data_IF_255976890404
#
_entry.id   IF_255976890404
#
_cell.length_a   1.000
_cell.length_b   1.000
_cell.length_c   1.000
_cell.angle_alpha   90.00
_cell.angle_beta   90.00
_cell.angle_gamma   90.00
#
_symmetry.space_group_name_H-M   'P 1'
#
loop_
_entity.id
_entity.type
_entity.pdbx_description
1 polymer ?
#
# COMPACT_ATOMS: atom_id res chain seq x y z
N UNK A 1 -24.48 20.21 -22.11
CA UNK A 1 -23.65 19.41 -21.94
C UNK A 1 -23.83 18.23 -21.46
N UNK A 2 -22.69 17.33 -22.05
CA UNK A 2 -22.29 15.91 -22.36
C UNK A 2 -21.67 15.40 -20.58
N UNK A 3 -23.09 14.54 -20.41
CA UNK A 3 -23.23 13.95 -19.08
C UNK A 3 -22.12 12.66 -19.36
N UNK A 4 -21.02 13.20 -18.54
CA UNK A 4 -20.01 11.63 -18.65
C UNK A 4 -20.52 10.57 -17.97
N UNK A 5 -20.37 9.58 -18.92
CA UNK A 5 -20.64 8.05 -18.59
C UNK A 5 -20.12 7.92 -16.65
N UNK A 6 -18.90 8.14 -16.46
CA UNK A 6 -18.67 8.06 -14.99
C UNK A 6 -19.66 9.05 -14.17
N UNK A 7 -19.85 9.97 -14.57
CA UNK A 7 -20.97 11.26 -13.54
C UNK A 7 -22.67 10.53 -13.32
N UNK A 8 -22.79 9.62 -14.61
CA UNK A 8 -24.41 8.70 -14.29
C UNK A 8 -24.17 7.40 -13.34
N UNK A 9 -22.78 6.88 -13.21
CA UNK A 9 -22.26 5.53 -12.75
C UNK A 9 -22.58 6.20 -11.53
N UNK A 10 -21.80 7.13 -10.63
CA UNK A 10 -22.04 7.80 -9.65
C UNK A 10 -23.54 8.28 -8.83
N UNK A 11 -24.03 8.82 -9.77
CA UNK A 11 -25.27 9.52 -9.58
C UNK A 11 -26.26 7.95 -9.15
N UNK A 12 -26.18 6.67 -9.63
CA UNK A 12 -26.55 5.69 -9.32
C UNK A 12 -25.87 4.68 -8.49
N UNK A 13 -24.45 4.22 -8.52
CA UNK A 13 -23.98 3.51 -7.68
C UNK A 13 -23.88 4.50 -5.75
N UNK A 14 -23.02 5.61 -6.36
CA UNK A 14 -23.10 6.16 -4.85
C UNK A 14 -24.64 6.15 -3.96
N UNK A 15 -25.88 6.61 -4.30
CA UNK A 15 -26.80 6.42 -2.99
C UNK A 15 -27.15 4.43 -3.25
N UNK A 16 -27.04 3.68 -4.37
CA UNK A 16 -27.08 2.38 -4.04
C UNK A 16 -26.04 2.17 -2.67
N UNK A 17 -24.71 2.45 -2.76
CA UNK A 17 -24.07 2.28 -1.46
C UNK A 17 -24.45 2.45 -0.82
N UNK A 18 -24.70 4.28 -0.39
CA UNK A 18 -25.26 4.88 1.24
C UNK A 18 -26.55 3.77 1.62
N UNK A 19 -27.88 3.22 0.89
CA UNK A 19 -28.78 2.71 1.14
C UNK A 19 -28.17 1.64 1.46
N UNK A 20 -27.43 1.03 1.11
CA UNK A 20 -26.82 -0.31 1.74
C UNK A 20 -26.44 -0.69 2.48
N UNK A 21 -25.04 0.00 3.15
CA UNK A 21 -24.91 0.90 4.25
C UNK A 21 -25.86 1.31 5.21
N UNK A 22 -26.79 2.18 5.29
CA UNK A 22 -28.20 2.58 6.18
C UNK A 22 -28.89 1.08 6.44
N UNK A 23 -28.85 -0.01 5.57
CA UNK A 23 -29.66 -1.05 5.73
C UNK A 23 -28.98 -2.14 6.62
N UNK A 24 -27.88 -2.37 6.29
CA UNK A 24 -27.39 -3.46 6.84
C UNK A 24 -26.52 -2.80 8.33
N UNK A 25 -26.01 -1.57 8.15
CA UNK A 25 -25.28 -1.01 9.36
C UNK A 25 -23.82 -1.31 9.44
N UNK A 26 -23.10 -2.41 8.65
CA UNK A 26 -21.43 -2.56 8.76
C UNK A 26 -20.57 -1.70 9.72
N UNK A 27 -19.92 -2.44 10.68
CA UNK A 27 -19.00 -1.31 11.15
C UNK A 27 -18.06 -1.41 9.75
N UNK A 28 -17.77 0.17 9.68
CA UNK A 28 -16.50 0.49 8.74
C UNK A 28 -15.37 1.10 9.31
N UNK A 29 -14.19 0.34 8.99
CA UNK A 29 -12.65 0.51 9.17
C UNK A 29 -12.29 1.30 7.49
N UNK A 30 -11.97 2.98 7.99
CA UNK A 30 -11.64 3.47 6.97
C UNK A 30 -10.08 3.48 7.22
N UNK A 31 -9.22 3.21 5.49
CA UNK A 31 -7.77 3.36 5.64
C UNK A 31 -7.39 4.45 4.95
N UNK A 32 -6.51 5.87 5.32
CA UNK A 32 -6.54 6.59 4.46
C UNK A 32 -4.28 6.80 4.87
N UNK A 33 -4.10 7.38 3.73
CA UNK A 33 -2.68 7.75 4.43
C UNK A 33 -2.11 8.14 2.35
N UNK A 34 -0.42 8.58 2.10
CA UNK A 34 0.51 8.34 1.21
C UNK A 34 0.90 7.33 0.98
N UNK A 35 1.24 6.54 1.89
CA UNK A 35 2.32 5.23 2.02
C UNK A 35 1.85 3.96 3.19
N UNK A 36 1.09 2.74 2.76
CA UNK A 36 0.75 1.56 4.24
C UNK A 36 -0.34 1.20 3.90
N UNK A 37 -1.71 1.88 2.78
CA UNK A 37 -3.16 1.72 2.77
C UNK A 37 -2.96 0.44 2.53
N UNK A 38 -2.82 -0.13 1.83
CA UNK A 38 -3.63 -1.30 1.01
C UNK A 38 -2.63 -2.28 1.64
N UNK A 39 -1.65 -2.63 2.80
CA UNK A 39 -0.79 -3.18 3.41
C UNK A 39 -1.88 -3.68 4.80
N UNK A 40 -1.87 -2.14 5.09
CA UNK A 40 -2.62 -2.22 6.94
C UNK A 40 -4.17 -2.64 6.13
N UNK A 41 -4.88 -2.35 4.79
CA UNK A 41 -6.47 -3.01 4.32
C UNK A 41 -5.64 -4.37 4.69
N UNK A 42 -4.92 -5.45 4.00
CA UNK A 42 -4.59 -6.85 3.87
C UNK A 42 -4.29 -7.18 5.32
N UNK A 43 -3.66 -6.66 6.09
CA UNK A 43 -3.31 -7.01 7.65
C UNK A 43 -4.60 -6.79 8.26
N UNK A 44 -5.33 -5.69 8.37
CA UNK A 44 -6.85 -5.78 9.32
C UNK A 44 -7.64 -6.80 8.72
N UNK A 45 -7.67 -7.00 7.07
CA UNK A 45 -8.20 -8.74 6.96
C UNK A 45 -8.00 -9.76 7.49
N UNK A 46 -6.83 -10.21 7.55
CA UNK A 46 -6.18 -10.77 8.17
C UNK A 46 -6.28 -11.12 9.68
N UNK A 47 -6.58 -10.04 10.72
CA UNK A 47 -6.72 -10.03 11.75
C UNK A 47 -7.80 -10.12 12.05
N UNK A 48 -9.07 -9.28 11.36
CA UNK A 48 -10.35 -9.31 11.38
C UNK A 48 -11.53 -10.78 11.24
N UNK A 49 -10.93 -11.32 10.28
CA UNK A 49 -11.25 -12.21 9.56
C UNK A 49 -11.56 -13.74 10.54
N UNK A 50 -10.89 -13.37 11.34
CA UNK A 50 -10.77 -14.57 13.04
C UNK A 50 -11.74 -14.73 13.45
N UNK A 51 -12.64 -13.48 13.40
CA UNK A 51 -13.93 -13.27 14.46
C UNK A 51 -14.88 -12.50 14.26
N UNK A 52 -14.50 -11.76 12.84
CA UNK A 52 -15.56 -11.61 11.76
C UNK A 52 -15.91 -12.00 10.53
N UNK A 53 -17.13 -11.74 9.89
CA UNK A 53 -17.45 -11.84 8.52
C UNK A 53 -17.03 -10.42 7.84
N UNK A 54 -15.98 -10.14 7.42
CA UNK A 54 -14.92 -8.88 6.97
C UNK A 54 -14.92 -8.92 5.19
N UNK A 55 -15.32 -7.62 4.73
CA UNK A 55 -15.39 -7.69 3.23
C UNK A 55 -13.62 -6.67 3.61
N UNK A 56 -13.07 -6.78 2.60
CA UNK A 56 -12.06 -5.94 2.08
C UNK A 56 -12.10 -5.34 1.11
N UNK A 57 -11.73 -4.45 0.38
CA UNK A 57 -12.30 -4.54 -1.29
C UNK A 57 -10.62 -4.62 -2.14
N UNK A 58 -11.10 -5.55 -2.97
CA UNK A 58 -10.25 -5.95 -3.67
C UNK A 58 -9.50 -4.84 -4.67
N UNK A 59 -8.28 -5.08 -4.61
CA UNK A 59 -7.31 -4.15 -5.70
C UNK A 59 -7.29 -2.88 -5.07
N UNK A 60 -7.44 -1.73 -5.84
CA UNK A 60 -7.22 0.02 -6.02
C UNK A 60 -8.18 0.28 -5.72
N UNK A 61 -9.52 -0.26 -4.85
CA UNK A 61 -11.38 0.92 -4.80
C UNK A 61 -11.00 1.96 -3.90
N UNK A 62 -9.96 3.18 -4.16
CA UNK A 62 -10.56 4.45 -3.54
C UNK A 62 -10.65 5.38 -3.65
N UNK A 63 -11.52 4.97 -4.97
CA UNK A 63 -12.34 6.36 -5.20
C UNK A 63 -13.95 6.25 -4.97
N UNK A 64 -14.33 7.20 -5.68
CA UNK A 64 -16.10 7.23 -5.15
C UNK A 64 -16.99 6.22 -5.84
N UNK A 65 -16.26 5.55 -7.36
CA UNK A 65 -16.84 4.14 -7.83
C UNK A 65 -16.71 3.30 -7.51
N UNK A 66 -14.80 2.99 -7.03
CA UNK A 66 -14.36 2.42 -6.11
C UNK A 66 -14.98 1.99 -4.73
N UNK A 67 -15.29 2.90 -3.78
CA UNK A 67 -15.94 2.62 -2.45
C UNK A 67 -17.07 2.11 -2.89
N UNK A 68 -17.92 2.70 -3.54
CA UNK A 68 -19.19 1.93 -3.56
C UNK A 68 -19.41 1.10 -4.24
N UNK A 69 -18.69 0.19 -5.10
CA UNK A 69 -18.58 -1.13 -5.39
C UNK A 69 -17.99 -1.66 -4.88
N UNK A 70 -17.03 -1.55 -3.55
CA UNK A 70 -16.66 -2.18 -2.43
C UNK A 70 -17.48 -2.49 -0.91
N UNK A 71 -18.98 -1.64 -1.28
CA UNK A 71 -19.52 -1.37 -0.51
C UNK A 71 -20.95 -2.82 -1.34
N UNK A 72 -21.25 -2.42 -2.04
CA UNK A 72 -21.85 -3.02 -3.07
C UNK A 72 -21.59 -4.65 -2.84
N UNK A 73 -20.70 -5.09 -3.08
CA UNK A 73 -20.27 -6.90 -3.32
C UNK A 73 -18.71 -7.07 -3.65
N UNK A 74 -18.30 -8.42 -3.79
CA UNK A 74 -17.09 -8.77 -3.84
C UNK A 74 -17.04 -8.94 -5.48
N UNK A 75 -16.53 -8.61 -6.10
CA UNK A 75 -15.80 -8.66 -7.36
C UNK A 75 -14.61 -9.37 -7.71
N UNK A 76 -14.42 -10.23 -8.67
CA UNK A 76 -13.05 -10.47 -9.09
C UNK A 76 -12.04 -10.04 -9.64
N UNK A 77 -10.71 -10.42 -9.54
CA UNK A 77 -9.84 -9.78 -10.05
C UNK A 77 -9.92 -9.31 -11.52
N UNK A 78 -10.95 -10.31 -12.50
CA UNK A 78 -10.60 -9.97 -13.84
C UNK A 78 -11.84 -9.23 -14.16
N UNK A 79 -12.74 -9.13 -13.17
CA UNK A 79 -14.33 -8.12 -13.61
C UNK A 79 -13.58 -6.43 -13.16
N UNK A 80 -12.57 -6.61 -12.19
CA UNK A 80 -12.28 -5.43 -11.11
C UNK A 80 -11.15 -4.45 -12.87
N UNK A 81 -10.73 -5.46 -13.47
CA UNK A 81 -9.28 -5.19 -14.70
C UNK A 81 -10.51 -4.68 -15.91
N UNK A 82 -11.52 -4.85 -16.00
CA UNK A 82 -12.84 -4.46 -16.80
C UNK A 82 -12.73 -2.77 -16.83
N UNK A 83 -12.56 -2.68 -15.49
CA UNK A 83 -13.25 -0.79 -15.30
C UNK A 83 -11.47 -0.50 -14.48
N UNK A 84 -10.32 -1.46 -14.25
CA UNK A 84 -9.12 0.04 -14.40
C UNK A 84 -9.06 1.07 -15.59
N UNK A 85 -7.51 1.68 -15.37
CA UNK A 85 -7.19 2.72 -16.11
C UNK A 85 -6.52 2.42 -17.06
N UNK A 86 -6.16 0.87 -16.88
CA UNK A 86 -4.91 -0.10 -17.49
C UNK A 86 -5.38 -0.17 -18.91
N UNK A 87 -6.63 -0.71 -19.42
CA UNK A 87 -7.14 -1.28 -20.31
C UNK A 87 -7.19 -0.57 -21.65
N UNK A 88 -6.96 -1.03 -22.95
CA UNK A 88 -7.09 0.03 -23.87
C UNK A 88 -8.81 -0.36 -24.30
N UNK A 89 -9.34 0.98 -24.64
CA UNK A 89 -10.74 1.28 -24.88
C UNK A 89 -11.76 0.30 -25.83
N UNK A 90 -11.23 -0.20 -26.56
CA UNK A 90 -11.82 -1.44 -28.02
C UNK A 90 -11.92 -2.34 -27.45
N UNK A 91 -11.21 -3.38 -26.54
CA UNK A 91 -11.42 -4.89 -26.58
C UNK A 91 -12.65 -5.39 -25.85
N UNK A 92 -13.38 -4.93 -24.85
CA UNK A 92 -14.02 -5.13 -23.93
C UNK A 92 -15.86 -4.20 -23.42
N UNK A 93 -16.03 -3.67 -24.38
CA UNK A 93 -17.36 -2.17 -24.14
C UNK A 93 -18.36 -2.89 -23.49
N UNK A 94 -18.27 -4.23 -24.15
CA UNK A 94 -19.78 -5.01 -24.01
C UNK A 94 -19.57 -5.63 -22.34
N UNK A 95 -18.56 -6.22 -22.17
CA UNK A 95 -18.14 -6.70 -20.96
C UNK A 95 -18.48 -5.67 -19.96
N UNK A 96 -17.78 -4.60 -20.25
CA UNK A 96 -17.60 -3.77 -19.21
C UNK A 96 -19.55 -2.64 -18.83
N UNK A 97 -20.17 -2.52 -19.83
CA UNK A 97 -21.42 -2.27 -19.54
C UNK A 97 -22.21 -3.49 -18.78
N UNK A 98 -22.01 -5.24 -18.80
CA UNK A 98 -22.33 -5.97 -17.88
C UNK A 98 -22.17 -5.82 -16.75
N UNK A 99 -20.53 -5.29 -16.96
CA UNK A 99 -20.09 -5.09 -15.34
C UNK A 99 -21.06 -4.41 -14.73
N UNK A 100 -21.03 -2.91 -15.36
CA UNK A 100 -22.25 -2.07 -14.52
C UNK A 100 -22.99 -2.48 -14.13
N UNK A 101 -24.33 -3.14 -15.23
CA UNK A 101 -25.22 -3.45 -14.99
C UNK A 101 -25.71 -4.74 -13.60
N UNK A 102 -24.46 -5.92 -13.95
CA UNK A 102 -24.40 -6.44 -12.59
C UNK A 102 -23.99 -5.41 -11.26
N UNK A 103 -23.30 -4.06 -11.38
CA UNK A 103 -23.18 -4.28 -10.20
C UNK A 103 -24.59 -3.24 -9.33
N UNK A 104 -25.08 -2.17 -10.33
CA UNK A 104 -26.94 -1.49 -10.23
C UNK A 104 -27.62 -2.97 -9.90
N UNK A 105 -27.57 -4.07 -10.37
CA UNK A 105 -28.52 -4.86 -9.78
C UNK A 105 -28.29 -5.57 -8.60
N UNK A 106 -26.81 -6.17 -8.46
CA UNK A 106 -26.73 -6.33 -7.01
C UNK A 106 -26.73 -5.20 -5.45
N UNK A 107 -26.07 -3.99 -6.39
CA UNK A 107 -26.73 -3.09 -5.09
C UNK A 107 -28.56 -2.75 -4.93
N UNK A 108 -29.18 -2.93 -6.12
CA UNK A 108 -30.79 -2.97 -5.89
C UNK A 108 -31.41 -3.65 -5.41
N UNK A 109 -30.47 -5.29 -5.60
CA UNK A 109 -30.84 -6.55 -4.96
C UNK A 109 -30.85 -6.48 -3.10
N UNK A 110 -29.99 -5.82 -2.93
CA UNK A 110 -29.72 -5.34 -1.29
C UNK A 110 -30.64 -4.77 -0.73
N UNK A 111 -31.30 -3.73 -1.47
CA UNK A 111 -32.98 -2.80 -1.12
C UNK A 111 -33.39 -3.60 -1.42
N UNK A 112 -33.54 -4.94 -1.79
CA UNK A 112 -34.95 -5.82 -1.93
C UNK A 112 -34.97 -6.65 -0.61
N UNK A 113 -33.88 -7.56 -1.28
CA UNK A 113 -33.33 -8.88 -0.63
C UNK A 113 -32.54 -8.63 0.48
N UNK A 114 -32.90 -8.78 2.09
CA UNK A 114 -32.12 -8.77 3.39
C UNK A 114 -30.95 -10.02 2.77
N UNK A 115 -29.76 -9.82 2.65
CA UNK A 115 -28.84 -11.10 2.73
C UNK A 115 -28.31 -11.18 4.16
N UNK A 116 -28.21 -12.29 4.07
CA UNK A 116 -27.93 -12.78 5.94
C UNK A 116 -26.43 -12.69 6.06
N UNK A 117 -25.66 -13.01 4.86
CA UNK A 117 -24.40 -13.02 4.57
C UNK A 117 -23.74 -11.61 4.34
N UNK A 118 -24.09 -10.78 4.07
CA UNK A 118 -23.50 -9.53 4.13
C UNK A 118 -22.50 -9.14 5.30
N UNK A 119 -21.10 -8.45 5.01
CA UNK A 119 -20.38 -8.21 5.67
C UNK A 119 -20.73 -7.66 7.29
N UNK A 120 -20.39 -8.13 8.47
CA UNK A 120 -20.34 -7.35 9.28
C UNK A 120 -19.29 -6.07 9.70
N UNK A 121 -18.22 -5.94 8.61
CA UNK A 121 -17.30 -5.35 8.80
C UNK A 121 -16.79 -5.02 7.36
N UNK A 122 -16.31 -3.73 7.16
CA UNK A 122 -16.10 -2.84 5.87
C UNK A 122 -15.16 -2.50 6.20
N UNK A 123 -13.84 -2.92 5.16
CA UNK A 123 -12.54 -2.38 5.16
C UNK A 123 -12.30 -1.19 3.80
N UNK A 124 -12.60 0.08 3.96
CA UNK A 124 -12.13 0.65 2.95
C UNK A 124 -11.19 1.67 3.07
N UNK A 125 -10.70 1.75 1.56
CA UNK A 125 -9.89 2.35 1.23
C UNK A 125 -10.00 4.03 0.83
N UNK A 126 -9.78 5.29 1.19
CA UNK A 126 -9.66 6.27 1.02
C UNK A 126 -8.52 6.87 0.73
N UNK A 127 -8.59 7.14 -0.67
CA UNK A 127 -7.98 7.85 -1.48
C UNK A 127 -8.19 9.05 -1.85
N UNK A 128 -6.65 10.28 -1.37
CA UNK A 128 -6.84 11.32 -1.78
C UNK A 128 -5.66 11.76 -2.52
N UNK A 129 -6.45 12.22 -3.89
CA UNK A 129 -5.27 12.88 -4.67
C UNK A 129 -5.62 14.24 -5.01
N UNK A 130 -6.63 14.87 -4.43
CA UNK A 130 -6.85 16.50 -5.10
C UNK A 130 -7.59 16.89 -3.75
N UNK A 131 -7.64 18.15 -3.25
CA UNK A 131 -8.54 18.97 -1.86
C UNK A 131 -9.99 18.34 -2.15
N UNK A 132 -10.49 18.04 -0.84
CA UNK A 132 -11.92 17.35 -1.01
C UNK A 132 -12.46 16.24 -1.47
N UNK A 133 -11.27 15.87 -2.23
CA UNK A 133 -11.69 13.65 -2.12
C UNK A 133 -12.26 13.11 -0.84
N UNK A 134 -11.11 13.31 0.14
CA UNK A 134 -11.55 12.61 1.58
C UNK A 134 -13.14 12.88 1.76
N UNK A 135 -13.50 13.99 1.79
CA UNK A 135 -15.34 14.08 2.29
C UNK A 135 -16.21 13.97 1.12
N UNK A 136 -16.00 13.66 -0.05
CA UNK A 136 -16.79 13.08 -1.18
C UNK A 136 -16.71 11.45 -0.91
N UNK A 137 -15.94 11.19 -0.87
CA UNK A 137 -15.68 9.43 -0.19
C UNK A 137 -16.27 9.08 0.82
N UNK A 138 -16.64 10.25 2.19
CA UNK A 138 -17.62 9.80 3.11
C UNK A 138 -18.93 10.45 2.57
N UNK A 139 -19.10 10.97 1.57
CA UNK A 139 -20.56 10.60 1.20
C UNK A 139 -20.79 9.73 1.19
N UNK A 140 -20.43 8.31 0.45
CA UNK A 140 -20.24 7.21 0.18
C UNK A 140 -20.62 6.61 1.60
N UNK A 141 -19.62 6.28 2.33
CA UNK A 141 -19.65 5.82 3.63
C UNK A 141 -18.74 6.63 4.64
N UNK A 142 -19.30 6.75 5.85
CA UNK A 142 -18.37 6.97 6.83
C UNK A 142 -17.70 6.06 8.00
N UNK A 143 -16.43 6.14 8.68
CA UNK A 143 -16.22 5.50 9.10
C UNK A 143 -16.47 5.49 10.46
N UNK A 144 -16.46 4.14 11.32
CA UNK A 144 -16.48 4.11 12.90
C UNK A 144 -15.48 3.56 13.22
N UNK A 145 -14.24 3.62 12.49
CA UNK A 145 -12.90 3.25 12.67
C UNK A 145 -11.52 3.74 11.82
N UNK A 146 -10.65 4.97 11.77
CA UNK A 146 -9.79 5.20 11.09
C UNK A 146 -8.95 5.11 11.00
N UNK A 147 -7.98 4.90 10.31
CA UNK A 147 -6.76 4.90 10.33
C UNK A 147 -6.28 5.84 9.53
N UNK A 148 -5.11 6.35 9.74
CA UNK A 148 -4.10 7.27 9.25
C UNK A 148 -2.41 6.89 9.28
N UNK A 149 -2.43 6.56 7.92
CA UNK A 149 -1.20 5.30 7.87
C UNK A 149 0.21 6.36 7.97
N UNK A 150 0.39 6.73 7.08
CA UNK A 150 1.79 7.95 6.96
C UNK A 150 1.94 9.13 5.73
N UNK A 151 1.93 9.90 5.80
CA UNK A 151 2.51 11.34 5.01
C UNK A 151 3.12 11.19 4.58
N UNK A 152 4.16 11.52 5.50
CA UNK A 152 5.61 11.94 5.23
C UNK A 152 6.15 13.43 4.58
N UNK A 153 7.33 13.53 4.75
CA UNK A 153 7.69 14.86 4.29
C UNK A 153 7.48 15.46 2.69
N UNK A 154 7.37 14.48 2.10
CA UNK A 154 7.10 15.21 0.56
C UNK A 154 6.17 13.37 0.19
N UNK A 155 5.11 13.93 0.52
CA UNK A 155 4.03 12.57 -0.18
C UNK A 155 3.25 12.95 -1.38
N UNK A 156 3.26 11.25 -1.68
CA UNK A 156 2.72 11.21 -3.01
C UNK A 156 1.17 12.61 -3.04
N UNK A 157 0.91 12.48 -4.67
CA UNK A 157 0.00 13.81 -4.37
C UNK A 157 0.02 15.01 -4.43
N UNK A 158 1.25 14.98 -3.56
CA UNK A 158 1.69 17.04 -2.92
C UNK A 158 1.66 17.93 -4.20
N UNK A 159 1.92 17.73 -5.05
CA UNK A 159 2.18 18.67 -6.74
C UNK A 159 0.49 18.68 -6.97
N UNK A 160 -0.95 18.50 -6.50
CA UNK A 160 -1.73 18.86 -6.11
C UNK A 160 -2.48 20.09 -4.93
N UNK A 161 -1.31 20.04 -3.64
CA UNK A 161 -2.13 21.07 -2.91
C UNK A 161 -0.45 22.02 -2.82
N UNK A 162 -0.93 22.51 -1.27
CA UNK A 162 0.44 23.81 -1.18
C UNK A 162 1.62 23.18 -0.57
N UNK A 163 1.28 21.88 -0.24
CA UNK A 163 2.84 21.42 0.34
C UNK A 163 2.09 20.42 1.43
N UNK A 164 3.06 19.23 2.39
CA UNK A 164 2.87 18.62 2.71
C UNK A 164 1.79 18.49 3.88
N UNK A 165 1.59 19.70 4.53
CA UNK A 165 0.55 19.88 5.69
C UNK A 165 -0.61 20.01 4.92
N UNK A 166 -1.04 20.62 3.91
CA UNK A 166 -2.36 20.40 3.31
C UNK A 166 -2.60 19.16 2.62
N UNK A 167 -1.91 17.99 2.71
CA UNK A 167 -1.60 16.90 2.33
C UNK A 167 -2.25 15.73 3.45
N UNK A 168 -1.23 16.29 4.71
CA UNK A 168 -1.98 15.72 6.08
C UNK A 168 -3.11 16.33 6.62
N UNK A 169 -3.59 17.40 6.03
CA UNK A 169 -5.01 18.24 6.70
C UNK A 169 -5.81 17.59 5.82
N UNK A 170 -5.90 17.33 4.40
CA UNK A 170 -6.73 16.74 3.75
C UNK A 170 -7.49 15.23 3.89
N UNK A 171 -6.22 14.62 4.30
CA UNK A 171 -6.00 12.70 4.63
C UNK A 171 -6.72 13.37 6.50
N UNK A 172 -6.69 14.05 7.03
CA UNK A 172 -6.90 14.01 8.42
C UNK A 172 -8.66 14.45 8.64
N UNK A 173 -8.85 14.65 7.31
CA UNK A 173 -10.76 14.89 7.42
C UNK A 173 -11.25 14.03 7.90
N UNK A 174 -10.58 12.42 7.82
CA UNK A 174 -11.67 11.55 7.58
C UNK A 174 -11.98 11.08 9.23
N UNK A 175 -10.47 11.45 9.93
CA UNK A 175 -10.88 11.45 11.50
C UNK A 175 -11.82 12.72 12.24
N UNK A 176 -12.02 14.12 11.56
CA UNK A 176 -12.29 15.03 11.82
C UNK A 176 -14.01 14.72 12.46
N UNK A 177 -14.87 13.81 11.35
CA UNK A 177 -15.77 13.27 11.44
C UNK A 177 -16.19 12.41 12.33
N UNK A 178 -14.97 11.74 13.52
CA UNK A 178 -15.49 10.94 13.79
C UNK A 178 -16.09 11.04 15.27
N UNK A 179 -16.97 10.38 15.79
CA UNK A 179 -18.16 10.86 16.85
C UNK A 179 -16.80 9.90 17.57
N UNK A 180 -17.12 11.05 20.01
CA UNK A 180 -17.04 10.58 20.78
C UNK A 180 -16.72 8.84 20.94
N UNK A 181 -17.69 8.27 20.03
CA UNK A 181 -17.83 6.64 20.27
C UNK A 181 -16.66 5.74 19.20
N UNK A 182 -15.93 6.59 17.94
CA UNK A 182 -15.32 6.20 17.27
C UNK A 182 -13.78 6.42 17.78
N UNK A 183 -13.18 5.91 16.92
CA UNK A 183 -11.49 5.86 17.16
C UNK A 183 -11.25 6.06 16.05
N UNK A 184 -10.25 6.80 16.11
CA UNK A 184 -8.62 7.16 15.18
C UNK A 184 -7.65 6.65 15.35
N UNK A 185 -6.73 5.57 14.46
CA UNK A 185 -5.62 5.18 14.48
C UNK A 185 -4.54 5.67 13.48
N UNK A 186 -3.57 6.28 14.33
CA UNK A 186 -2.62 7.46 13.93
C UNK A 186 -0.95 6.46 14.21
N UNK A 187 -0.30 6.96 12.90
CA UNK A 187 0.90 6.50 12.88
C UNK A 187 2.04 7.32 13.99
N UNK A 188 2.35 7.09 15.51
CA UNK A 188 3.05 8.11 16.29
C UNK A 188 4.45 8.71 15.56
N UNK A 189 5.12 7.72 14.75
CA UNK A 189 6.27 7.96 13.97
C UNK A 189 6.51 8.80 13.09
N UNK A 190 4.78 9.41 12.67
CA UNK A 190 4.77 10.15 11.60
C UNK A 190 4.21 11.48 12.20
N UNK A 191 5.23 12.35 11.94
CA UNK A 191 4.79 13.99 12.51
C UNK A 191 4.04 14.52 12.11
N UNK A 192 3.45 14.21 11.14
CA UNK A 192 2.33 14.78 10.24
C UNK A 192 0.95 14.18 10.63
N UNK A 193 1.19 13.15 10.59
CA UNK A 193 -0.26 11.94 11.19
C UNK A 193 -0.51 12.23 12.59
N UNK A 194 0.91 11.90 13.75
CA UNK A 194 0.13 12.12 15.17
C UNK A 194 0.03 14.04 15.41
N UNK A 195 0.30 14.74 14.24
CA UNK A 195 -0.22 16.08 14.49
C UNK A 195 -1.73 16.16 14.10
N UNK A 196 -2.36 15.43 13.88
CA UNK A 196 -3.88 15.15 13.38
C UNK A 196 -4.10 14.92 14.96
N UNK A 197 -3.92 14.57 16.41
CA UNK A 197 -4.99 13.71 17.58
C UNK A 197 -5.72 14.92 17.57
N UNK A 198 -5.67 16.20 17.61
CA UNK A 198 -6.19 17.27 18.33
C UNK A 198 -7.16 17.59 17.28
N UNK A 199 -6.86 16.95 16.45
CA UNK A 199 -8.29 17.24 15.15
C UNK A 199 -9.75 16.59 15.14
N UNK A 200 -9.69 15.50 16.36
CA UNK A 200 -11.11 14.48 16.19
C UNK A 200 -11.52 14.82 17.57
N UNK A 201 -13.02 14.21 17.38
CA UNK A 201 -13.71 14.13 18.76
C UNK A 201 -13.62 12.94 19.32
N UNK A 202 -13.62 12.08 18.03
CA UNK A 202 -13.29 10.49 18.32
C UNK A 202 -12.05 9.78 19.64
N UNK A 203 -12.04 8.67 19.88
CA UNK A 203 -10.66 8.18 20.69
C UNK A 203 -9.52 8.55 19.60
N UNK A 204 -8.45 8.50 20.56
CA UNK A 204 -7.48 8.18 19.88
C UNK A 204 -6.80 7.02 20.36
N UNK A 205 -5.80 6.31 19.52
CA UNK A 205 -5.00 5.42 19.70
C UNK A 205 -4.10 4.97 18.47
N UNK A 206 -2.77 5.03 19.09
CA UNK A 206 -1.33 5.48 18.08
C UNK A 206 -0.75 4.26 18.27
N UNK A 207 0.30 3.96 16.94
CA UNK A 207 0.99 2.69 16.84
C UNK A 207 2.14 3.58 16.69
N UNK A 208 3.80 2.44 16.61
CA UNK A 208 4.79 3.30 16.51
C UNK A 208 6.07 2.33 16.79
N UNK A 209 7.21 2.74 16.73
CA UNK A 209 8.65 2.14 16.97
C UNK A 209 8.98 3.08 18.20
N UNK A 210 8.17 4.06 18.29
CA UNK A 210 9.37 5.20 19.06
C UNK A 210 8.52 5.23 20.24
N UNK A 211 9.29 5.45 21.21
CA UNK A 211 8.63 5.51 22.56
C UNK A 211 7.69 6.49 22.63
N UNK A 212 6.19 6.46 23.55
CA UNK A 212 5.22 6.93 23.49
C UNK A 212 4.02 6.45 22.83
N UNK A 213 3.86 5.69 21.78
CA UNK A 213 3.16 4.99 20.71
C UNK A 213 2.28 4.06 21.99
N UNK A 214 0.86 4.06 22.00
CA UNK A 214 0.06 3.22 23.20
C UNK A 214 0.18 1.60 22.59
N UNK A 215 0.41 1.18 21.14
CA UNK A 215 0.95 0.32 20.89
C UNK A 215 2.49 0.28 20.55
N UNK A 216 3.14 -0.30 20.79
CA UNK A 216 4.98 -0.46 20.40
C UNK A 216 5.42 -1.28 19.47
N UNK A 217 5.91 -1.30 18.73
CA UNK A 217 6.83 -2.25 17.31
C UNK A 217 8.15 -2.35 18.22
N UNK A 218 8.58 -3.02 18.82
CA UNK A 218 9.85 -3.55 19.54
C UNK A 218 10.55 -4.68 19.08
N UNK A 219 11.97 -4.74 18.34
CA UNK A 219 12.88 -5.68 18.12
C UNK A 219 12.49 -6.24 16.22
N UNK A 220 12.43 -5.43 15.94
CA UNK A 220 12.67 -5.56 14.27
C UNK A 220 13.81 -6.24 14.24
N UNK A 221 13.52 -7.82 13.47
CA UNK A 221 14.82 -8.52 12.84
C UNK A 221 14.27 -9.35 11.57
N UNK A 222 14.95 -9.33 10.60
CA UNK A 222 14.76 -10.35 9.69
C UNK A 222 15.11 -11.93 9.83
N UNK A 223 14.48 -12.83 9.36
CA UNK A 223 14.35 -13.98 9.38
C UNK A 223 15.01 -14.44 7.89
N UNK A 224 15.79 -15.84 8.30
CA UNK A 224 15.97 -16.63 7.27
C UNK A 224 15.40 -18.64 7.39
N UNK A 225 14.89 -18.53 6.33
CA UNK A 225 14.97 -20.26 6.01
C UNK A 225 16.04 -20.77 5.06
N UNK A 226 17.04 -21.89 5.35
CA UNK A 226 18.26 -22.17 4.93
C UNK A 226 19.34 -21.26 4.23
N UNK A 227 19.42 -19.76 4.87
CA UNK A 227 20.00 -18.94 4.70
C UNK A 227 19.32 -18.05 3.83
N UNK A 228 18.21 -18.71 2.95
CA UNK A 228 17.14 -17.10 2.30
C UNK A 228 16.21 -16.37 3.22
N UNK A 229 16.77 -15.04 2.78
CA UNK A 229 15.77 -13.75 3.40
C UNK A 229 14.28 -14.40 3.33
N UNK A 230 13.43 -14.72 4.73
CA UNK A 230 11.79 -15.38 4.30
C UNK A 230 10.87 -14.45 5.20
N UNK A 231 11.37 -13.14 5.78
CA UNK A 231 10.11 -12.09 6.08
C UNK A 231 10.85 -11.47 7.45
N UNK A 232 10.05 -11.12 8.56
CA UNK A 232 10.34 -10.37 9.42
C UNK A 232 9.59 -10.94 10.53
N UNK A 233 10.45 -10.98 11.75
CA UNK A 233 9.74 -10.88 12.89
C UNK A 233 9.88 -9.70 14.08
N UNK A 234 9.11 -9.75 14.85
CA UNK A 234 8.99 -8.37 15.86
C UNK A 234 8.31 -8.79 17.08
N UNK A 235 8.25 -7.61 18.40
CA UNK A 235 7.56 -7.71 19.09
C UNK A 235 6.24 -6.62 19.38
N UNK A 236 4.62 -6.96 19.56
CA UNK A 236 3.86 -5.96 19.86
C UNK A 236 3.73 -5.57 21.56
N UNK A 237 4.22 -4.47 21.79
CA UNK A 237 3.95 -4.43 23.13
C UNK A 237 2.87 -3.01 23.46
N UNK A 238 1.91 -3.30 24.19
CA UNK A 238 0.72 -2.87 24.71
C UNK A 238 0.05 -3.01 26.37
N UNK A 239 -0.28 -2.35 26.44
CA UNK A 239 -0.53 -2.33 28.18
C UNK A 239 0.41 -3.16 28.92
N UNK A 240 1.88 -2.93 29.30
CA UNK A 240 2.51 -4.23 29.55
C UNK A 240 2.78 -5.78 29.19
N UNK A 241 1.73 -5.52 28.45
CA UNK A 241 2.15 -6.97 27.76
C UNK A 241 2.85 -7.05 25.95
N UNK A 242 3.79 -7.94 25.55
CA UNK A 242 4.15 -8.23 24.88
C UNK A 242 4.04 -9.76 24.07
N UNK A 243 3.68 -9.46 23.16
CA UNK A 243 3.97 -10.50 21.95
C UNK A 243 4.66 -10.97 20.60
N UNK A 244 5.10 -11.89 20.30
CA UNK A 244 5.91 -11.99 18.78
C UNK A 244 4.97 -11.89 18.16
N UNK A 245 5.43 -11.29 16.97
CA UNK A 245 4.61 -11.59 15.82
C UNK A 245 5.87 -11.72 14.32
N UNK A 246 5.42 -12.75 13.62
CA UNK A 246 6.15 -12.86 12.09
C UNK A 246 5.23 -12.78 11.18
N UNK A 247 5.42 -12.16 9.84
CA UNK A 247 5.49 -11.86 9.10
C UNK A 247 5.95 -12.37 7.69
N UNK A 248 5.46 -13.21 6.90
CA UNK A 248 6.24 -14.04 5.44
C UNK A 248 6.02 -13.71 4.59
N UNK A 249 7.57 -13.47 3.92
CA UNK A 249 6.87 -13.31 2.42
C UNK A 249 7.01 -11.87 2.33
N UNK A 250 7.68 -10.71 3.10
CA UNK A 250 7.28 -9.55 3.44
C UNK A 250 8.21 -8.77 4.10
N UNK A 251 8.99 -7.76 3.71
CA UNK A 251 9.98 -6.96 4.34
C UNK A 251 9.57 -5.58 4.88
N UNK A 252 10.64 -5.22 5.79
CA UNK A 252 10.93 -3.44 6.29
C UNK A 252 9.82 -2.76 7.29
N UNK A 253 10.11 -2.03 7.61
CA UNK A 253 9.31 -1.43 8.18
C UNK A 253 7.90 -0.90 8.23
N UNK A 254 7.87 -1.11 6.65
CA UNK A 254 5.96 -0.84 6.48
C UNK A 254 5.03 -1.40 6.79
N UNK A 255 5.48 -2.89 6.85
CA UNK A 255 4.53 -4.06 7.16
C UNK A 255 4.44 -4.20 8.65
N UNK A 256 5.64 -3.96 9.57
CA UNK A 256 5.29 -3.93 10.28
C UNK A 256 4.34 -2.48 11.51
N UNK A 257 4.57 -1.65 10.54
CA UNK A 257 3.57 -0.70 10.84
C UNK A 257 1.76 -0.97 10.20
N UNK A 258 2.10 -1.78 9.42
CA UNK A 258 0.81 -1.81 9.03
C UNK A 258 0.13 -3.11 9.33
N UNK A 259 1.00 -4.12 10.09
CA UNK A 259 0.46 -5.42 11.08
C UNK A 259 -0.06 -4.17 12.69
N UNK A 260 0.77 -3.53 12.94
CA UNK A 260 0.56 -2.35 14.44
C UNK A 260 -0.83 -2.02 14.18
N UNK A 261 -0.84 -1.20 12.44
CA UNK A 261 -2.30 -0.31 12.36
C UNK A 261 -3.43 -1.35 12.49
N UNK A 262 -3.42 -2.93 12.53
CA UNK A 262 -4.44 -3.78 12.20
C UNK A 262 -4.66 -4.21 13.77
N UNK A 263 -3.07 -4.18 14.30
CA UNK A 263 -3.54 -4.70 15.65
C UNK A 263 -4.39 -3.83 16.47
N UNK A 264 -4.25 -2.42 16.94
CA UNK A 264 -4.65 -1.26 17.29
C UNK A 264 -6.34 -1.34 16.77
N UNK A 265 -6.81 -1.89 15.69
CA UNK A 265 -8.00 -2.08 15.50
C UNK A 265 -8.91 -3.50 16.16
N UNK A 266 -8.27 -4.77 15.93
CA UNK A 266 -7.85 -5.85 16.32
C UNK A 266 -8.15 -5.75 17.95
N UNK A 267 -7.50 -4.87 18.92
CA UNK A 267 -7.82 -4.65 20.09
C UNK A 267 -9.35 -3.78 20.54
N UNK A 268 -9.56 -3.14 19.64
CA UNK A 268 -11.02 -2.27 20.10
C UNK A 268 -11.86 -2.88 19.57
N UNK A 269 -11.87 -4.02 18.43
CA UNK A 269 -13.07 -4.63 18.52
C UNK A 269 -12.57 -6.34 19.53
N UNK A 270 -11.79 -6.61 20.71
CA UNK A 270 -11.92 -6.73 22.05
C UNK A 270 -11.12 -8.14 21.57
N UNK A 271 -10.46 -8.66 20.57
CA UNK A 271 -9.17 -9.22 20.16
C UNK A 271 -8.15 -9.38 21.48
N UNK A 272 -7.73 -10.27 21.95
CA UNK A 272 -6.23 -9.99 22.90
C UNK A 272 -4.76 -10.04 21.67
N UNK A 273 -3.95 -9.96 22.35
CA UNK A 273 -2.75 -9.67 21.73
C UNK A 273 -2.45 -10.85 20.94
N UNK A 274 -2.76 -12.02 21.50
CA UNK A 274 -2.07 -13.04 21.43
C UNK A 274 -2.95 -14.17 19.98
N UNK A 275 -4.25 -13.96 20.34
CA UNK A 275 -5.37 -14.13 18.74
C UNK A 275 -4.91 -13.38 17.80
N UNK A 276 -4.35 -11.55 18.18
CA UNK A 276 -3.84 -10.89 17.02
C UNK A 276 -2.62 -11.35 16.31
N UNK A 277 -1.50 -11.78 17.02
CA UNK A 277 -0.38 -12.38 16.30
C UNK A 277 -0.37 -13.48 16.07
N UNK A 278 -1.42 -14.51 16.35
CA UNK A 278 -1.67 -15.66 15.34
C UNK A 278 -2.68 -15.92 14.51
N UNK A 279 -3.20 -14.14 13.88
CA UNK A 279 -3.93 -14.09 12.90
C UNK A 279 -2.95 -13.69 11.86
N UNK A 280 -1.37 -13.29 11.85
CA UNK A 280 -0.92 -12.85 11.03
C UNK A 280 -0.01 -13.87 10.39
N UNK A 281 -0.41 -15.28 10.72
CA UNK A 281 0.14 -16.55 9.78
C UNK A 281 -0.50 -16.40 8.55
N UNK A 282 -2.31 -16.04 8.66
CA UNK A 282 -2.62 -15.87 7.72
C UNK A 282 -2.78 -14.52 6.74
N UNK A 283 -1.50 -13.67 7.09
CA UNK A 283 -1.18 -12.79 6.59
C UNK A 283 -0.80 -13.23 4.71
N UNK A 284 -1.25 -12.47 3.70
CA UNK A 284 -0.85 -12.06 2.65
C UNK A 284 -0.83 -11.15 2.18
N UNK A 285 0.63 -10.42 1.98
CA UNK A 285 1.32 -9.14 1.48
C UNK A 285 0.55 -9.09 -0.33
N UNK A 286 -0.07 -7.93 -0.27
CA UNK A 286 -0.67 -7.43 -1.48
C UNK A 286 0.97 -7.25 -2.70
N UNK A 287 0.54 -7.83 -3.79
CA UNK A 287 1.75 -7.83 -4.97
C UNK A 287 2.40 -6.23 -5.18
N UNK A 288 3.32 -6.67 -5.39
CA UNK A 288 4.76 -5.52 -5.79
C UNK A 288 4.89 -4.23 -4.82
N UNK A 289 4.86 -4.81 -3.45
CA UNK A 289 5.36 -4.40 -2.07
C UNK A 289 5.62 -5.21 -1.45
N UNK A 290 7.24 -4.84 -1.48
CA UNK A 290 8.52 -5.16 -0.90
C UNK A 290 8.20 -6.70 -0.79
N UNK A 291 7.67 -7.59 -1.86
CA UNK A 291 7.72 -9.05 -2.44
C UNK A 291 8.83 -9.50 -2.66
N UNK A 292 8.85 -10.60 -2.07
CA UNK A 292 10.11 -11.77 -2.57
C UNK A 292 10.30 -12.35 -3.60
N UNK A 293 10.71 -12.84 -4.39
CA UNK A 293 10.47 -13.08 -5.37
C UNK A 293 12.12 -14.19 -6.36
N UNK A 294 11.58 -15.09 -6.61
CA UNK A 294 12.87 -16.03 -7.09
C UNK A 294 13.32 -15.24 -8.66
N UNK A 295 14.33 -15.07 -8.38
CA UNK A 295 15.42 -14.32 -9.97
C UNK A 295 15.66 -15.12 -10.52
N UNK A 296 16.16 -14.82 -11.78
CA UNK A 296 16.49 -15.68 -12.69
C UNK A 296 18.20 -15.65 -12.42
N UNK A 297 18.95 -16.62 -12.74
CA UNK A 297 20.87 -16.74 -12.57
C UNK A 297 20.68 -17.10 -10.54
N UNK A 298 19.71 -17.84 -10.09
CA UNK A 298 19.98 -17.97 -8.44
C UNK A 298 19.70 -16.67 -7.99
N UNK A 299 19.06 -15.23 -8.50
CA UNK A 299 18.79 -14.27 -7.66
C UNK A 299 17.77 -13.91 -6.94
N UNK A 300 17.59 -13.02 -5.51
CA UNK A 300 16.40 -12.61 -5.26
C UNK A 300 15.72 -11.72 -5.35
N UNK A 301 14.83 -11.36 -5.74
CA UNK A 301 13.97 -10.03 -6.40
C UNK A 301 13.11 -9.43 -5.30
N UNK A 302 13.19 -8.41 -4.79
CA UNK A 302 12.09 -7.64 -4.20
C UNK A 302 11.19 -6.69 -5.39
N UNK A 303 10.33 -6.88 -5.33
CA UNK A 303 9.41 -5.95 -6.10
C UNK A 303 8.49 -5.06 -4.86
N UNK A 304 9.11 -3.92 -5.45
CA UNK A 304 8.26 -2.90 -4.42
C UNK A 304 7.94 -1.56 -5.81
N UNK A 305 7.60 -2.32 -6.61
CA UNK A 305 6.99 -2.00 -8.48
C UNK A 305 5.88 -0.95 -8.24
N UNK A 306 4.75 -1.15 -7.16
CA UNK A 306 3.51 -0.31 -7.34
C UNK A 306 4.02 0.74 -7.33
N UNK A 307 4.33 1.46 -6.62
CA UNK A 307 4.37 2.92 -6.43
C UNK A 307 5.53 3.41 -5.86
N UNK A 308 6.03 4.78 -6.15
CA UNK A 308 6.98 5.47 -5.18
C UNK A 308 6.80 6.66 -4.70
N UNK A 309 7.45 7.05 -4.01
CA UNK A 309 7.24 8.56 -2.85
C UNK A 309 8.75 8.13 -2.18
N UNK A 310 9.38 9.29 -2.10
CA UNK A 310 10.55 10.06 -0.93
C UNK A 310 10.87 9.15 0.28
N UNK A 311 9.34 8.99 1.21
CA UNK A 311 9.59 8.05 2.07
C UNK A 311 9.02 6.51 2.21
N UNK A 312 8.54 6.29 0.91
CA UNK A 312 8.44 4.73 0.86
C UNK A 312 10.06 4.24 0.10
N UNK A 313 10.54 4.93 -0.86
CA UNK A 313 11.96 4.96 -1.34
C UNK A 313 13.28 4.74 -0.32
N UNK A 314 12.91 5.61 0.64
CA UNK A 314 14.04 5.28 2.05
C UNK A 314 13.69 4.25 2.59
N UNK A 315 12.37 3.81 3.05
CA UNK A 315 12.12 2.38 3.59
C UNK A 315 12.42 1.25 2.77
N UNK A 316 12.54 1.02 1.18
CA UNK A 316 13.07 0.36 0.74
C UNK A 316 14.53 0.03 0.38
N UNK A 317 14.98 1.56 0.62
CA UNK A 317 16.75 1.33 0.42
C UNK A 317 17.26 0.87 1.79
N UNK A 318 16.97 1.18 2.89
CA UNK A 318 17.07 1.15 4.12
C UNK A 318 16.78 -0.93 4.32
N UNK A 319 16.07 -1.35 3.81
CA UNK A 319 15.28 -2.70 3.89
C UNK A 319 16.81 -3.45 3.06
N UNK A 320 16.88 -2.76 1.87
CA UNK A 320 17.75 -3.70 0.80
C UNK A 320 19.48 -3.52 1.91
N UNK A 321 19.36 -2.27 2.62
CA UNK A 321 20.81 -2.41 3.47
C UNK A 321 20.78 -3.56 4.56
N UNK A 322 20.33 -3.83 5.24
CA UNK A 322 19.57 -4.33 5.98
C UNK A 322 20.25 -5.68 5.68
N UNK A 323 19.53 -6.45 4.42
CA UNK A 323 19.24 -8.02 4.07
C UNK A 323 20.47 -8.23 3.83
N UNK A 324 20.91 -9.65 4.35
CA UNK A 324 22.59 -10.27 3.82
C UNK A 324 22.19 -10.59 2.54
N UNK A 325 23.25 -10.30 1.31
CA UNK A 325 23.56 -10.88 0.37
C UNK A 325 24.90 -10.49 0.08
N UNK A 326 25.42 -11.16 -1.07
CA UNK A 326 26.46 -11.02 -1.76
C UNK A 326 26.61 -9.79 -2.38
N UNK A 327 25.54 -9.25 -3.44
CA UNK A 327 25.68 -8.31 -3.92
C UNK A 327 24.47 -7.78 -4.19
N UNK A 328 24.43 -6.15 -4.05
CA UNK A 328 22.92 -5.72 -3.58
C UNK A 328 23.30 -5.03 -5.17
N UNK A 329 21.95 -4.92 -5.68
CA UNK A 329 21.22 -4.08 -7.08
C UNK A 329 19.99 -3.55 -6.65
N UNK A 330 19.98 -1.92 -6.90
CA UNK A 330 18.61 -1.02 -6.82
C UNK A 330 18.56 -0.84 -8.09
N UNK A 331 17.26 -1.02 -8.59
CA UNK A 331 16.95 -0.92 -9.81
C UNK A 331 15.61 0.23 -9.62
N UNK A 332 16.14 1.63 -9.57
CA UNK A 332 15.09 2.98 -8.92
C UNK A 332 14.46 3.66 -10.42
N UNK A 333 13.08 4.48 -10.14
CA UNK A 333 12.28 4.35 -10.93
C UNK A 333 11.90 6.20 -10.99
N UNK A 334 11.83 6.58 -11.65
CA UNK A 334 10.83 8.05 -11.21
C UNK A 334 9.83 8.06 -9.79
N UNK A 335 9.72 9.29 -9.06
CA UNK A 335 8.78 9.16 -8.09
C UNK A 335 8.04 10.59 -8.93
N UNK A 336 7.02 10.05 -9.21
CA UNK A 336 5.92 10.93 -10.00
C UNK A 336 5.42 11.86 -9.02
N UNK A 337 4.03 12.46 -9.36
CA UNK A 337 3.62 13.13 -8.75
C UNK A 337 4.17 14.36 -6.98
N UNK A 338 4.93 14.53 -7.08
CA UNK A 338 5.75 14.99 -6.44
C UNK A 338 5.95 17.07 -6.84
N UNK A 339 5.51 17.20 -7.98
CA UNK A 339 5.88 18.71 -8.43
C UNK A 339 7.38 19.29 -8.23
N UNK A 340 7.13 19.95 -7.59
CA UNK A 340 8.32 21.36 -7.37
C UNK A 340 9.63 20.50 -6.29
N UNK A 341 9.45 19.31 -5.87
CA UNK A 341 10.10 18.85 -4.52
C UNK A 341 10.44 17.87 -5.55
N UNK A 342 10.42 17.71 -6.61
CA UNK A 342 10.82 16.26 -7.82
C UNK A 342 12.36 16.59 -7.90
N UNK A 343 13.28 17.47 -8.02
CA UNK A 343 14.84 17.14 -8.14
C UNK A 343 15.38 16.85 -6.75
N UNK A 344 15.18 17.51 -5.52
CA UNK A 344 15.31 17.44 -4.19
C UNK A 344 15.17 16.27 -3.78
N UNK A 345 13.93 15.70 -4.08
CA UNK A 345 13.70 14.42 -3.29
C UNK A 345 14.69 12.99 -4.56
N UNK A 346 14.59 13.18 -5.60
CA UNK A 346 15.36 12.25 -6.27
C UNK A 346 17.46 12.37 -5.33
N UNK A 347 17.71 13.89 -5.66
CA UNK A 347 19.13 13.71 -5.52
C UNK A 347 19.03 13.54 -3.83
N UNK A 348 18.19 13.52 -3.21
CA UNK A 348 18.17 12.37 -1.87
C UNK A 348 18.38 11.56 -1.43
N UNK A 349 17.74 10.44 -2.52
CA UNK A 349 17.91 8.80 -3.15
C UNK A 349 18.86 8.78 -3.25
N UNK A 350 20.01 9.49 -4.18
CA UNK A 350 21.04 9.00 -4.64
C UNK A 350 21.81 9.34 -3.49
N UNK A 351 22.03 10.02 -2.17
CA UNK A 351 22.98 9.57 -1.21
C UNK A 351 22.60 8.50 -0.65
N UNK A 352 21.13 8.52 -0.45
CA UNK A 352 20.97 6.85 0.13
C UNK A 352 21.54 5.84 -0.26
N UNK A 353 21.62 5.59 -1.83
CA UNK A 353 21.01 4.16 -2.17
C UNK A 353 22.91 3.92 -2.85
N UNK A 354 23.56 5.30 -2.37
CA UNK A 354 25.09 4.88 -2.20
C UNK A 354 25.49 4.08 -0.93
N UNK A 355 25.09 4.13 -0.44
CA UNK A 355 25.21 3.51 1.34
C UNK A 355 24.73 2.26 1.27
N UNK A 356 23.43 1.75 0.29
CA UNK A 356 22.59 0.49 0.13
C UNK A 356 22.89 -0.63 -0.74
N UNK A 357 23.37 0.43 -1.65
CA UNK A 357 23.41 -0.91 -3.46
C UNK A 357 24.63 -0.83 -3.38
N UNK A 358 25.41 -2.19 -3.97
CA UNK A 358 26.37 -2.46 -4.74
C UNK A 358 26.24 -1.34 -6.31
N UNK A 359 25.36 -1.87 -7.02
CA UNK A 359 24.96 -1.20 -8.15
C UNK A 359 23.70 -0.40 -8.17
N UNK A 360 23.35 0.73 -9.12
CA UNK A 360 22.34 1.43 -9.47
C UNK A 360 22.13 1.76 -10.64
N UNK A 361 20.42 0.98 -11.05
CA UNK A 361 19.94 1.19 -12.12
C UNK A 361 18.64 1.79 -12.27
N UNK A 362 19.25 3.28 -12.81
CA UNK A 362 18.28 3.93 -12.38
C UNK A 362 17.23 4.10 -14.11
N UNK A 363 16.00 4.70 -14.11
CA UNK A 363 14.68 4.51 -15.05
C UNK A 363 13.74 5.23 -15.31
N UNK A 364 14.06 6.57 -15.94
CA UNK A 364 13.51 7.70 -16.68
C UNK A 364 13.81 8.84 -16.32
N UNK A 365 13.53 10.05 -16.66
CA UNK A 365 13.58 11.33 -16.82
C UNK A 365 14.49 11.74 -15.62
N UNK A 366 13.63 11.76 -14.58
CA UNK A 366 14.10 12.65 -13.31
C UNK A 366 15.01 11.57 -12.37
N UNK A 367 14.85 10.16 -12.32
CA UNK A 367 15.71 9.23 -11.96
C UNK A 367 17.38 9.55 -11.87
N UNK A 368 17.51 10.37 -13.42
CA UNK A 368 18.92 10.55 -13.24
C UNK A 368 19.88 11.49 -12.17
N UNK A 369 18.64 11.79 -11.36
CA UNK A 369 19.26 13.02 -10.28
C UNK A 369 19.35 11.97 -9.21
N UNK A 370 18.93 11.18 -9.27
CA UNK A 370 19.53 10.07 -8.20
C UNK A 370 20.45 9.63 -8.86
N UNK A 371 20.80 8.88 -9.92
CA UNK A 371 22.26 8.53 -11.14
C UNK A 371 23.66 9.62 -10.46
N UNK A 372 22.89 10.91 -10.72
CA UNK A 372 24.07 12.05 -10.33
C UNK A 372 24.78 12.15 -9.41
N UNK A 373 23.53 12.64 -7.96
CA UNK A 373 23.97 11.99 -6.60
C UNK A 373 24.86 10.95 -6.13
N UNK A 374 24.35 9.63 -6.46
CA UNK A 374 24.85 8.79 -5.77
C UNK A 374 26.70 8.54 -6.48
N UNK A 375 26.58 8.80 -7.89
CA UNK A 375 28.30 9.24 -8.55
C UNK A 375 29.09 9.94 -7.46
N UNK A 376 28.55 11.61 -6.99
CA UNK A 376 28.90 12.47 -5.89
C UNK A 376 29.25 11.96 -4.94
N UNK A 377 27.70 11.36 -4.17
CA UNK A 377 28.34 10.33 -3.07
C UNK A 377 29.15 9.39 -3.20
N UNK A 378 29.90 9.17 -4.12
CA UNK A 378 31.13 8.34 -4.31
C UNK A 378 31.00 6.92 -4.77
N UNK A 379 29.37 6.89 -5.31
CA UNK A 379 29.33 5.12 -6.29
C UNK A 379 30.43 5.63 -7.63
N UNK A 380 30.86 3.98 -7.61
CA UNK A 380 31.96 3.77 -9.00
C UNK A 380 30.83 4.28 -10.30
N UNK A 381 31.25 4.96 -11.39
CA UNK A 381 30.98 5.31 -12.16
C UNK A 381 30.33 4.11 -13.45
N UNK A 382 30.91 3.15 -12.76
CA UNK A 382 31.13 1.74 -13.66
C UNK A 382 29.50 1.17 -13.01
N UNK A 383 29.26 1.33 -11.81
CA UNK A 383 28.48 0.79 -11.35
C UNK A 383 27.18 1.36 -10.71
N UNK A 384 26.78 2.45 -11.87
CA UNK A 384 25.98 3.56 -12.04
C UNK A 384 25.41 3.18 -13.70
N UNK A 385 24.03 2.65 -14.15
CA UNK A 385 23.47 2.96 -15.09
C UNK A 385 22.27 3.31 -15.07
N UNK A 386 21.84 4.43 -16.56
CA UNK A 386 20.37 5.03 -16.43
C UNK A 386 20.21 4.52 -17.64
N UNK A 387 18.48 4.22 -17.83
CA UNK A 387 18.01 4.16 -18.87
C UNK A 387 16.74 5.15 -19.06
N UNK A 388 16.14 5.49 -20.20
CA UNK A 388 14.81 6.24 -20.27
C UNK A 388 13.70 5.35 -19.80
N UNK A 389 13.40 4.19 -20.40
CA UNK A 389 12.55 3.49 -20.20
C UNK A 389 12.43 1.86 -19.69
N UNK A 390 11.42 1.37 -18.97
CA UNK A 390 12.05 0.22 -18.41
C UNK A 390 12.03 -0.94 -19.16
N UNK A 391 11.82 -0.78 -20.45
CA UNK A 391 11.90 -1.79 -21.62
C UNK A 391 13.90 -1.80 -21.90
N UNK A 392 14.24 -0.55 -22.27
CA UNK A 392 15.87 -0.37 -22.44
C UNK A 392 16.58 -1.12 -21.23
N UNK A 393 16.25 -1.27 -20.01
CA UNK A 393 16.92 -1.59 -18.79
C UNK A 393 16.72 -3.45 -18.42
N UNK A 394 16.16 -3.72 -19.74
CA UNK A 394 15.65 -5.40 -19.31
C UNK A 394 17.16 -6.10 -19.97
N UNK A 395 17.30 -6.27 -20.86
CA UNK A 395 18.48 -6.49 -21.45
C UNK A 395 19.87 -6.49 -21.06
N UNK A 396 19.69 -4.55 -20.70
CA UNK A 396 21.24 -5.01 -19.82
C UNK A 396 20.78 -5.30 -18.20
N UNK A 397 20.27 -5.16 -17.49
CA UNK A 397 19.85 -5.88 -16.00
C UNK A 397 20.17 -7.30 -16.39
N UNK A 398 19.25 -8.48 -17.08
CA UNK A 398 19.62 -9.68 -17.24
C UNK A 398 20.98 -10.27 -17.47
N UNK A 399 21.90 -9.11 -18.30
CA UNK A 399 22.92 -9.54 -18.27
C UNK A 399 24.41 -9.08 -17.19
N UNK A 400 23.71 -8.17 -16.18
CA UNK A 400 24.27 -7.65 -15.04
C UNK A 400 24.49 -8.22 -13.78
N UNK A 401 23.13 -9.06 -13.67
CA UNK A 401 22.69 -9.51 -12.96
C UNK A 401 23.29 -11.03 -12.45
N UNK A 402 23.88 -11.52 -11.49
CA UNK A 402 24.76 -12.54 -10.86
C UNK A 402 24.10 -13.85 -10.02
N UNK A 403 24.47 -14.68 -10.02
CA UNK A 403 24.00 -16.07 -8.62
C UNK A 403 24.66 -15.08 -7.43
N UNK A 404 23.60 -15.22 -6.52
CA UNK A 404 23.85 -14.56 -5.09
C UNK A 404 23.13 -12.62 -4.97
N UNK A 405 23.14 -12.31 -5.87
CA UNK A 405 22.48 -10.81 -6.02
C UNK A 405 21.22 -11.05 -5.43
N UNK A 406 21.15 -9.41 -4.39
CA UNK A 406 19.57 -9.39 -3.99
C UNK A 406 19.24 -8.09 -4.99
N UNK A 407 18.17 -8.13 -5.39
CA UNK A 407 17.72 -6.84 -6.35
C UNK A 407 16.35 -6.16 -5.99
N UNK A 408 16.47 -4.97 -6.05
CA UNK A 408 15.35 -4.33 -5.56
C UNK A 408 14.82 -3.14 -6.57
N UNK A 409 13.63 -3.68 -6.63
CA UNK A 409 12.76 -2.53 -7.91
C UNK A 409 11.85 -1.73 -7.64
N UNK A 410 12.17 -0.72 -7.52
CA UNK A 410 10.99 0.55 -7.14
C UNK A 410 10.92 1.85 -7.73
N UNK A 411 9.78 2.04 -8.43
CA UNK A 411 9.27 2.96 -8.84
C UNK A 411 8.11 3.06 -9.04
N UNK A 412 6.99 4.85 -9.64
CA UNK A 412 6.16 5.05 -9.53
C UNK A 412 5.50 3.72 -10.70
N UNK A 413 4.08 3.71 -10.50
CA UNK A 413 3.33 2.64 -11.40
C UNK A 413 3.52 2.45 -12.97
N UNK A 414 3.48 4.59 -13.53
CA UNK A 414 4.11 4.77 -15.06
C UNK A 414 4.98 4.30 -15.19
N UNK A 415 6.30 4.15 -14.45
CA UNK A 415 7.54 3.55 -14.96
C UNK A 415 7.66 2.33 -15.38
N UNK A 416 6.10 1.38 -15.29
CA UNK A 416 6.30 0.36 -15.74
C UNK A 416 7.56 -0.90 -15.39
N UNK A 417 7.91 -0.66 -14.17
CA UNK A 417 9.31 -1.69 -13.81
C UNK A 417 8.50 -3.17 -13.42
N UNK A 418 7.50 -3.25 -13.32
CA UNK A 418 7.13 -4.56 -13.59
C UNK A 418 6.89 -5.27 -14.58
N UNK A 419 7.57 -4.75 -15.67
CA UNK A 419 8.15 -5.60 -16.70
C UNK A 419 9.22 -5.89 -16.62
N UNK A 420 10.13 -4.59 -16.15
CA UNK A 420 11.60 -5.50 -15.99
C UNK A 420 11.58 -6.44 -15.00
N UNK A 421 10.24 -6.72 -13.96
CA UNK A 421 10.21 -7.68 -13.02
C UNK A 421 9.86 -8.94 -13.48
N UNK A 422 9.26 -9.22 -14.38
CA UNK A 422 8.37 -10.13 -15.02
C UNK A 422 9.90 -10.96 -15.63
N UNK A 423 10.62 -9.77 -17.00
CA UNK A 423 11.66 -10.20 -17.50
C UNK A 423 12.76 -11.09 -16.21
N UNK A 424 12.64 -10.67 -15.37
CA UNK A 424 13.82 -11.24 -14.55
C UNK A 424 13.42 -12.42 -13.55
N UNK A 425 12.29 -12.56 -13.28
CA UNK A 425 12.09 -13.52 -12.69
C UNK A 425 12.05 -14.74 -13.08
N UNK A 426 12.14 -16.02 -12.25
CA UNK A 426 12.94 -17.26 -12.68
C UNK A 426 11.34 -17.94 -13.05
N UNK A 427 11.38 -18.41 -14.45
CA UNK A 427 10.40 -19.18 -15.00
C UNK A 427 9.90 -20.42 -13.69
N UNK A 428 8.61 -20.56 -13.25
CA UNK A 428 8.38 -21.58 -12.07
C UNK A 428 9.09 -23.13 -12.89
N UNK A 429 10.18 -23.57 -11.99
CA UNK A 429 10.81 -24.64 -12.84
C UNK A 429 9.37 -25.86 -12.61
N UNK A 430 9.28 -26.22 -14.04
CA UNK A 430 8.24 -27.49 -13.68
C UNK A 430 8.56 -29.13 -13.36
N UNK A 431 9.13 -28.72 -11.90
CA UNK A 431 9.20 -29.66 -11.37
C UNK A 431 8.37 -30.23 -9.90
N UNK A 432 7.19 -30.82 -10.68
CA UNK A 432 6.51 -31.95 -9.90
C UNK A 432 6.39 -33.51 -10.10
N UNK A 433 7.71 -33.78 -10.21
CA UNK A 433 7.74 -35.59 -10.44
C UNK A 433 8.92 -35.75 -9.27
N UNK A 434 8.75 -36.05 -7.91
CA UNK A 434 8.95 -37.31 -7.46
C UNK A 434 8.02 -37.34 -6.40
#
# INVERSE_FOLDING_TARGET
MKISSSSLLRAVLVPLARFTVARYHPRIIGVTGSVGKTSTKQALLAVLAKSHRVRAASGNLNNELGLSLAVLGDWSPEELRLVSRDQPAHTARFRKVMFWLKAVCVGAGHLIVRDGHYPEILILEYGADRPGDILRLMRVARPDVAVVTAVGDVPAHVEFYSGPKAVAREKGRLIERLSSSNTAILNHDDELVDALRDRTRGRVMTYGFNDGADLRIARLEYHAVEGIPAGISFKLEYEGSSVPVRLEGVFGRAAAYAAAAASCVGLIFGMNLVTISEAFADYLPPPSRMELLPGMKHTLLIDDTYNASPLSMRAALDTLKELPAERKVAVLGDMLEIGKYAIEAHESIGDEVSRAADVLVTVGERAKFIAAAARDAGMAKEAVYSFDTAEEAVVPLERMIRKGDLVLLKGSHAMNLGEVVRAITAEPTATGEA
#
